data_IF_966949964199
#
_entry.id   IF_966949964199
#
_cell.length_a   1.000
_cell.length_b   1.000
_cell.length_c   1.000
_cell.angle_alpha   90.00
_cell.angle_beta   90.00
_cell.angle_gamma   90.00
#
_symmetry.space_group_name_H-M   'P 1'
#
loop_
_entity.id
_entity.type
_entity.pdbx_description
1 polymer ?
#
# COMPACT_ATOMS: atom_id res chain seq x y z
N UNK A 1 -9.81 7.13 -19.13
CA UNK A 1 -10.04 5.72 -18.10
C UNK A 1 -9.14 6.18 -17.44
N UNK A 2 -9.18 6.57 -16.01
CA UNK A 2 -7.93 6.98 -15.06
C UNK A 2 -7.46 5.52 -14.51
N UNK A 3 -5.80 5.40 -14.32
CA UNK A 3 -5.82 4.26 -14.40
C UNK A 3 -5.19 4.01 -12.70
N UNK A 4 -5.16 3.02 -12.40
CA UNK A 4 -4.77 2.41 -10.62
C UNK A 4 -3.13 2.42 -10.50
N UNK A 5 -2.68 3.16 -10.34
CA UNK A 5 -0.46 3.29 -10.21
C UNK A 5 -0.23 2.56 -9.11
N UNK A 6 0.19 1.42 -8.22
CA UNK A 6 0.74 0.65 -7.31
C UNK A 6 2.25 1.02 -7.82
N UNK A 7 2.96 1.46 -6.82
CA UNK A 7 4.41 1.65 -6.30
C UNK A 7 5.02 0.96 -5.15
N UNK A 8 5.77 0.27 -5.19
CA UNK A 8 6.53 -0.30 -3.97
C UNK A 8 7.60 0.69 -4.01
N UNK A 9 7.38 0.75 -2.27
CA UNK A 9 8.37 2.05 -2.04
C UNK A 9 9.92 1.37 -1.29
N UNK A 10 10.57 2.28 -1.77
CA UNK A 10 12.16 1.02 -1.24
C UNK A 10 11.81 1.32 0.45
N UNK A 11 12.31 0.12 1.24
CA UNK A 11 12.33 -0.13 2.43
C UNK A 11 10.77 0.30 2.76
N UNK A 12 9.88 0.16 2.22
CA UNK A 12 8.39 1.00 2.11
C UNK A 12 7.07 0.80 2.00
N UNK A 13 5.81 0.64 2.10
CA UNK A 13 4.58 0.77 2.06
C UNK A 13 4.33 0.01 0.01
N UNK A 14 3.75 -0.48 -0.11
CA UNK A 14 2.79 -0.20 -1.58
C UNK A 14 2.04 1.28 -1.85
N UNK A 15 2.78 2.08 -2.24
CA UNK A 15 1.83 3.65 -2.90
C UNK A 15 0.69 3.26 -3.78
N UNK A 16 -0.57 2.88 -3.47
CA UNK A 16 -1.68 3.08 -4.26
C UNK A 16 -2.02 4.42 -5.08
N UNK A 17 -2.00 4.22 -5.83
CA UNK A 17 -2.71 5.80 -6.67
C UNK A 17 -3.98 5.76 -7.38
N UNK A 18 -4.83 6.57 -7.63
CA UNK A 18 -5.69 6.76 -8.78
C UNK A 18 -7.33 6.31 -8.23
N UNK A 19 -8.46 5.85 -9.12
CA UNK A 19 -9.30 5.86 -8.59
C UNK A 19 -9.31 3.91 -8.24
N UNK A 20 -9.48 3.89 -7.29
CA UNK A 20 -9.84 2.65 -6.03
C UNK A 20 -10.80 1.97 -5.29
N UNK A 21 -11.16 0.91 -5.35
CA UNK A 21 -11.83 0.29 -4.07
C UNK A 21 -11.29 -0.73 -3.42
N UNK A 22 -11.08 -0.32 -2.05
CA UNK A 22 -10.90 -0.81 -1.33
C UNK A 22 -11.66 -1.83 -0.89
N UNK A 23 -11.35 -3.33 -0.11
CA UNK A 23 -12.30 -4.24 0.36
C UNK A 23 -11.92 -4.85 1.05
N UNK A 24 -12.72 -5.23 2.32
CA UNK A 24 -12.18 -6.63 2.83
C UNK A 24 -12.30 -7.78 2.47
N UNK A 25 -12.13 -8.85 3.29
CA UNK A 25 -12.29 -10.57 2.70
C UNK A 25 -13.51 -11.24 2.65
N UNK A 26 -14.53 -10.05 3.25
CA UNK A 26 -15.90 -11.21 2.64
C UNK A 26 -16.10 -9.73 1.53
N UNK A 27 -15.73 -9.10 0.99
CA UNK A 27 -15.68 -7.94 -0.14
C UNK A 27 -16.68 -6.81 -0.31
N UNK A 28 -16.66 -6.07 1.07
CA UNK A 28 -17.25 -4.97 1.90
C UNK A 28 -16.77 -4.13 1.43
N UNK A 29 -17.29 -2.85 0.59
CA UNK A 29 -16.37 -1.77 0.19
C UNK A 29 -15.59 -0.79 1.75
N UNK A 30 -14.42 -0.93 1.96
CA UNK A 30 -13.83 -0.30 2.96
C UNK A 30 -13.32 1.19 2.50
N UNK A 31 -14.57 2.31 3.16
CA UNK A 31 -14.30 3.39 2.51
C UNK A 31 -12.40 4.33 2.55
N UNK A 32 -12.46 4.61 1.46
CA UNK A 32 -11.15 5.53 1.43
C UNK A 32 -11.24 6.88 0.91
N UNK A 33 -10.94 7.87 1.64
CA UNK A 33 -11.30 9.75 1.30
C UNK A 33 -10.25 10.26 0.15
N UNK A 34 -9.29 9.06 0.33
CA UNK A 34 -7.94 9.86 0.12
C UNK A 34 -7.75 8.88 -1.04
N UNK A 35 -6.64 10.42 -2.61
CA UNK A 35 -6.54 9.69 -3.85
C UNK A 35 -5.35 9.12 -3.98
N UNK A 36 -4.56 8.89 -2.69
CA UNK A 36 -3.98 7.40 -2.33
C UNK A 36 -3.18 7.06 -1.40
N UNK A 37 -3.54 6.00 -0.91
CA UNK A 37 -3.37 5.12 0.15
C UNK A 37 -1.73 3.95 0.43
N UNK A 38 -1.25 4.24 1.17
CA UNK A 38 0.29 3.24 1.47
C UNK A 38 -0.40 2.10 2.06
N UNK A 39 0.00 0.86 1.55
CA UNK A 39 -0.79 -0.41 1.81
C UNK A 39 0.57 -0.61 2.81
N UNK A 40 0.59 -1.65 3.82
CA UNK A 40 1.65 -2.09 4.83
C UNK A 40 2.06 -3.22 3.25
N UNK A 41 3.39 -3.32 3.23
CA UNK A 41 4.44 -4.44 2.77
C UNK A 41 5.06 -4.91 3.79
N UNK A 42 5.66 -4.16 4.95
CA UNK A 42 6.92 -5.09 6.16
C UNK A 42 6.06 -6.22 6.65
N UNK A 43 4.84 -6.01 6.74
CA UNK A 43 4.00 -7.00 7.98
C UNK A 43 3.91 -6.20 9.78
N UNK A 44 4.99 -5.34 9.55
CA UNK A 44 4.80 -4.73 11.26
C UNK A 44 4.26 -3.35 11.66
N UNK A 45 2.83 -3.11 10.74
CA UNK A 45 1.62 -2.27 10.68
C UNK A 45 1.03 -2.97 11.92
N UNK A 46 0.83 -1.90 12.91
CA UNK A 46 -0.16 -2.29 13.80
C UNK A 46 -1.85 -2.04 13.42
N UNK A 47 -1.93 -1.36 12.24
CA UNK A 47 -3.16 -0.52 11.49
C UNK A 47 -3.39 -1.53 9.94
N UNK A 48 -2.82 -2.72 10.15
CA UNK A 48 -3.06 -3.10 8.69
C UNK A 48 -4.57 -3.11 7.98
N UNK A 49 -4.73 -3.09 7.19
CA UNK A 49 -4.04 -3.32 5.74
C UNK A 49 -3.00 -2.13 5.20
N UNK A 50 -2.98 -1.12 6.62
CA UNK A 50 -2.50 0.43 6.22
C UNK A 50 -1.45 0.61 6.79
N UNK A 51 -0.73 1.20 5.82
CA UNK A 51 0.96 1.49 6.60
C UNK A 51 0.84 2.91 7.98
N UNK A 52 1.64 2.36 8.91
CA UNK A 52 1.83 3.30 9.69
C UNK A 52 2.96 3.94 10.32
N UNK A 53 3.92 3.28 9.45
CA UNK A 53 5.36 3.78 9.64
C UNK A 53 6.43 2.60 10.62
N UNK A 54 5.62 1.68 10.63
CA UNK A 54 6.37 0.62 11.51
C UNK A 54 7.98 -0.28 10.48
N UNK A 55 7.53 0.20 9.68
CA UNK A 55 8.49 -0.33 8.22
C UNK A 55 9.99 0.33 8.53
N UNK A 56 10.20 1.33 9.07
CA UNK A 56 11.39 2.27 9.46
C UNK A 56 12.59 1.56 10.23
N UNK A 57 13.34 1.13 9.44
CA UNK A 57 14.94 0.26 10.20
C UNK A 57 14.31 -1.17 10.72
N UNK A 58 13.26 -1.75 9.82
CA UNK A 58 13.02 -2.93 10.13
C UNK A 58 12.75 -3.83 8.80
N UNK A 59 12.70 -3.35 7.80
CA UNK A 59 12.42 -3.38 6.33
C UNK A 59 13.25 -3.10 5.22
N UNK A 60 14.02 -4.39 4.68
CA UNK A 60 14.81 -4.20 3.69
C UNK A 60 13.99 -4.49 2.66
N UNK A 61 13.56 -4.29 1.71
CA UNK A 61 12.97 -4.57 -0.12
C UNK A 61 13.28 -3.66 -0.74
N UNK A 62 14.09 -3.56 -1.69
CA UNK A 62 13.96 -2.42 -3.29
C UNK A 62 13.39 -3.07 -4.62
N UNK A 63 12.94 -3.41 -4.72
CA UNK A 63 12.00 -4.18 -5.50
C UNK A 63 12.52 -3.36 -6.92
N UNK A 64 12.79 -3.72 -8.26
CA UNK A 64 12.96 -3.48 -9.45
C UNK A 64 12.63 -4.51 -10.49
N UNK A 65 11.66 -3.74 -11.35
CA UNK A 65 11.81 -4.59 -12.74
C UNK A 65 13.20 -4.60 -13.63
N UNK A 66 13.17 -6.11 -13.81
CA UNK A 66 14.56 -6.42 -14.73
C UNK A 66 14.55 -5.92 -16.07
N UNK A 67 15.55 -5.17 -16.55
CA UNK A 67 15.53 -4.61 -17.83
C UNK A 67 15.61 -5.47 -19.16
#
# INVERSE_FOLDING_TARGET
MDQTIITPLDNGPLLVKGPMILQDAEGNPFPVDKPQVGLCRCGHSARKPFCDGAHRGKFEDCWRVEK
#
